data_IF_966264344211
#
_entry.id   IF_966264344211
#
_cell.length_a   1.000
_cell.length_b   1.000
_cell.length_c   1.000
_cell.angle_alpha   90.00
_cell.angle_beta   90.00
_cell.angle_gamma   90.00
#
_symmetry.space_group_name_H-M   'P 1'
#
loop_
_entity.id
_entity.type
_entity.pdbx_description
1 polymer ?
#
# COMPACT_ATOMS: atom_id res chain seq x y z
N UNK A 1 22.90 -0.96 -26.89
CA UNK A 1 22.87 -0.11 -26.89
C UNK A 1 23.89 1.13 -26.51
N UNK A 2 24.73 1.48 -27.39
CA UNK A 2 25.81 2.07 -27.33
C UNK A 2 25.33 4.13 -27.55
N UNK A 3 25.18 4.88 -26.54
CA UNK A 3 24.49 5.92 -27.31
C UNK A 3 25.93 6.87 -27.65
N UNK A 4 26.55 6.90 -28.65
CA UNK A 4 27.59 7.62 -29.28
C UNK A 4 27.14 8.56 -30.00
N UNK A 5 27.05 9.58 -29.18
CA UNK A 5 26.45 11.09 -29.06
C UNK A 5 26.75 12.19 -28.30
N UNK A 6 27.83 12.65 -28.26
CA UNK A 6 28.25 13.81 -26.60
C UNK A 6 26.94 14.99 -27.06
N UNK A 7 25.56 14.25 -26.64
CA UNK A 7 24.75 15.62 -26.55
C UNK A 7 25.33 16.92 -24.95
N UNK A 8 25.01 17.73 -25.16
CA UNK A 8 25.00 18.64 -24.23
C UNK A 8 24.14 18.37 -23.07
N UNK A 9 25.05 18.31 -21.69
CA UNK A 9 24.17 17.73 -20.83
C UNK A 9 24.51 18.78 -19.41
N UNK A 10 23.10 18.53 -18.56
CA UNK A 10 23.76 19.34 -17.42
C UNK A 10 24.92 19.24 -16.44
N UNK A 11 25.39 19.97 -15.19
CA UNK A 11 25.73 19.04 -14.40
C UNK A 11 25.24 18.40 -13.47
N UNK A 12 25.45 17.26 -12.84
CA UNK A 12 24.57 16.13 -12.06
C UNK A 12 24.46 17.47 -10.58
N UNK A 13 23.02 17.35 -10.45
CA UNK A 13 22.14 18.28 -9.67
C UNK A 13 21.78 17.09 -8.18
N UNK A 14 22.11 17.72 -6.81
CA UNK A 14 21.27 16.49 -6.02
C UNK A 14 19.86 17.57 -6.36
N UNK A 15 19.10 16.46 -5.87
CA UNK A 15 17.28 17.06 -5.59
C UNK A 15 16.73 16.29 -4.45
N UNK A 16 15.97 16.92 -3.23
CA UNK A 16 15.47 17.01 -2.46
C UNK A 16 14.30 16.89 -1.83
N UNK A 17 13.74 15.50 -1.09
CA UNK A 17 12.24 15.68 -0.71
C UNK A 17 12.04 16.28 1.11
N UNK A 18 10.93 16.98 0.83
CA UNK A 18 10.12 17.27 2.24
C UNK A 18 8.81 17.03 1.82
N UNK A 19 8.61 16.46 2.90
CA UNK A 19 7.34 16.04 3.24
C UNK A 19 5.74 17.55 3.16
N UNK A 20 6.56 18.46 4.23
CA UNK A 20 5.89 19.92 4.13
C UNK A 20 6.74 20.72 4.97
N UNK A 21 6.67 21.95 5.18
CA UNK A 21 7.39 22.84 5.95
C UNK A 21 7.95 22.90 7.46
N UNK A 22 7.07 21.67 8.03
CA UNK A 22 7.90 21.72 9.57
C UNK A 22 8.69 20.03 9.69
N UNK A 23 9.16 19.46 8.24
CA UNK A 23 9.64 18.76 8.23
C UNK A 23 10.98 19.07 7.85
N UNK A 24 12.58 18.50 8.16
CA UNK A 24 13.81 18.56 7.27
C UNK A 24 13.79 18.30 5.93
N UNK A 25 14.26 18.45 5.06
CA UNK A 25 14.37 18.26 3.60
C UNK A 25 15.79 17.18 3.89
N UNK A 26 15.40 16.39 3.18
CA UNK A 26 16.29 14.94 2.98
C UNK A 26 16.86 14.91 1.35
N UNK A 27 18.56 14.22 1.37
CA UNK A 27 18.81 14.02 0.00
C UNK A 27 17.61 12.81 -0.61
N UNK A 28 16.93 13.21 -1.75
CA UNK A 28 16.03 12.26 -2.73
C UNK A 28 16.58 11.55 -3.26
N UNK A 29 18.22 12.28 -3.79
CA UNK A 29 18.97 11.58 -4.76
C UNK A 29 19.41 12.44 -5.95
N UNK A 30 20.23 12.65 -6.91
CA UNK A 30 20.61 13.49 -7.74
C UNK A 30 19.76 13.21 -9.29
N UNK A 31 19.79 14.25 -10.30
CA UNK A 31 19.40 14.46 -11.47
C UNK A 31 20.30 14.92 -12.44
N UNK A 32 20.22 14.74 -13.52
CA UNK A 32 21.39 15.36 -14.76
C UNK A 32 20.06 15.62 -16.02
N UNK A 33 20.18 16.25 -16.87
CA UNK A 33 19.89 16.73 -18.14
C UNK A 33 20.43 16.14 -19.26
N UNK A 34 19.98 15.86 -20.36
CA UNK A 34 20.81 15.61 -21.51
C UNK A 34 19.48 16.24 -23.06
N UNK A 35 20.48 16.97 -23.26
CA UNK A 35 19.81 17.78 -24.26
C UNK A 35 19.65 17.42 -25.87
N UNK A 36 19.11 16.60 -25.96
CA UNK A 36 18.69 15.69 -27.53
C UNK A 36 18.23 16.87 -28.66
N UNK A 37 18.73 17.87 -28.89
CA UNK A 37 18.19 18.72 -30.13
C UNK A 37 17.22 20.03 -29.20
N UNK A 38 16.74 21.23 -30.10
CA UNK A 38 15.91 22.10 -28.88
C UNK A 38 14.72 21.76 -29.01
N UNK A 39 14.33 20.30 -29.06
CA UNK A 39 12.90 19.87 -28.75
C UNK A 39 12.91 18.86 -27.57
N UNK A 40 13.73 17.84 -27.43
CA UNK A 40 13.74 17.13 -26.39
C UNK A 40 14.85 17.01 -25.27
N UNK A 41 14.29 17.32 -23.93
CA UNK A 41 15.44 17.24 -23.30
C UNK A 41 14.36 15.81 -21.96
N UNK A 42 16.01 15.13 -21.80
CA UNK A 42 15.86 13.74 -21.07
C UNK A 42 16.64 14.19 -19.71
N UNK A 43 15.91 13.89 -18.70
CA UNK A 43 16.35 13.69 -17.43
C UNK A 43 15.98 11.91 -17.04
N UNK A 44 17.63 12.22 -16.35
CA UNK A 44 18.53 10.89 -15.29
C UNK A 44 17.91 11.10 -14.39
N UNK A 45 17.31 10.51 -13.53
CA UNK A 45 16.89 11.11 -12.60
C UNK A 45 17.20 9.54 -11.56
N UNK A 46 17.90 9.79 -10.27
CA UNK A 46 18.04 8.80 -9.16
C UNK A 46 17.49 9.06 -7.95
N UNK A 47 16.89 8.08 -6.95
CA UNK A 47 16.28 7.86 -6.46
C UNK A 47 16.71 7.39 -4.86
N UNK A 48 17.75 7.49 -4.03
CA UNK A 48 17.81 7.10 -3.11
C UNK A 48 17.26 6.19 -2.56
N UNK A 49 17.98 4.89 -2.18
CA UNK A 49 17.17 4.17 -1.26
C UNK A 49 16.25 3.24 -2.20
N UNK A 50 15.77 3.52 -3.30
CA UNK A 50 14.93 2.89 -4.06
C UNK A 50 15.62 2.00 -4.39
N UNK A 51 14.58 0.79 -4.77
CA UNK A 51 14.91 -0.27 -5.89
C UNK A 51 14.19 -0.11 -6.81
N UNK A 52 13.76 -1.56 -7.48
CA UNK A 52 13.19 -1.64 -9.06
C UNK A 52 11.89 -0.92 -8.95
N UNK A 53 11.05 -0.82 -7.81
CA UNK A 53 9.76 -0.49 -7.68
C UNK A 53 9.63 0.83 -6.41
N UNK A 54 10.40 1.78 -8.00
CA UNK A 54 10.69 3.36 -6.94
C UNK A 54 8.92 3.59 -5.71
N UNK A 55 8.18 3.72 -6.28
CA UNK A 55 7.20 4.17 -5.66
C UNK A 55 6.86 3.27 -4.63
N UNK A 56 6.99 1.85 -4.76
CA UNK A 56 6.96 0.82 -3.26
C UNK A 56 7.75 1.33 -2.04
N UNK A 57 9.03 1.15 -2.77
CA UNK A 57 10.01 1.59 -1.91
C UNK A 57 10.15 2.84 -1.10
N UNK A 58 9.99 4.10 -2.24
CA UNK A 58 9.95 5.60 -1.88
C UNK A 58 8.49 6.06 -2.13
N UNK A 59 7.43 5.56 -1.91
CA UNK A 59 6.41 6.83 -2.28
C UNK A 59 6.66 8.46 -1.88
N UNK A 60 6.84 8.69 -0.99
CA UNK A 60 6.86 10.13 -1.03
C UNK A 60 7.60 10.56 -2.12
N UNK A 61 8.85 10.43 -2.29
CA UNK A 61 10.17 11.19 -3.07
C UNK A 61 9.55 10.60 -4.29
N UNK A 62 8.88 9.58 -4.64
CA UNK A 62 8.50 9.29 -5.96
C UNK A 62 7.67 10.19 -6.34
N UNK A 63 6.35 10.35 -5.28
CA UNK A 63 5.50 11.45 -5.96
C UNK A 63 5.82 12.61 -6.31
N UNK A 64 6.84 13.24 -5.41
CA UNK A 64 7.16 14.77 -5.99
C UNK A 64 7.93 14.23 -7.01
N UNK A 65 8.73 13.91 -7.09
CA UNK A 65 9.44 13.22 -8.38
C UNK A 65 8.39 13.53 -9.45
N UNK A 66 7.55 12.61 -9.71
CA UNK A 66 6.55 13.05 -11.17
C UNK A 66 5.99 13.83 -10.64
N UNK A 67 4.91 14.56 -9.73
CA UNK A 67 4.51 16.21 -9.87
C UNK A 67 5.27 16.97 -10.49
N UNK A 68 6.83 17.32 -10.04
CA UNK A 68 7.61 18.05 -10.37
C UNK A 68 7.49 17.98 -11.39
N UNK A 69 8.34 16.80 -12.35
CA UNK A 69 8.41 16.42 -13.60
C UNK A 69 7.31 16.93 -14.36
N UNK A 70 5.72 16.39 -14.21
CA UNK A 70 4.52 16.98 -14.98
C UNK A 70 4.35 18.84 -15.10
N UNK A 71 4.68 19.10 -13.38
CA UNK A 71 4.39 20.63 -14.00
C UNK A 71 5.61 21.60 -14.26
N UNK A 72 6.89 20.89 -14.71
CA UNK A 72 8.28 21.28 -15.29
C UNK A 72 8.77 22.01 -13.80
N UNK A 73 8.41 21.82 -12.75
CA UNK A 73 9.19 22.33 -11.65
C UNK A 73 10.14 21.94 -11.50
N UNK A 74 10.94 22.98 -10.06
CA UNK A 74 12.63 22.30 -9.53
C UNK A 74 12.04 20.86 -8.79
N UNK A 75 12.76 19.81 -8.53
CA UNK A 75 12.84 18.63 -8.15
C UNK A 75 12.33 18.25 -6.96
N UNK A 76 13.29 19.84 -6.15
CA UNK A 76 13.46 19.71 -5.05
C UNK A 76 11.92 20.29 -4.45
N UNK A 77 10.97 21.17 -4.91
CA UNK A 77 10.10 21.54 -4.79
C UNK A 77 9.12 20.72 -4.11
N UNK A 78 8.61 21.19 -2.62
CA UNK A 78 7.56 20.48 -2.08
C UNK A 78 6.24 20.26 -2.74
N UNK A 79 5.40 19.60 -2.63
CA UNK A 79 4.62 19.60 -2.73
C UNK A 79 3.13 20.26 -1.94
N UNK A 80 1.95 20.72 -2.39
CA UNK A 80 1.10 20.91 -1.66
C UNK A 80 -0.28 20.46 -1.64
N UNK A 81 -0.14 19.28 -2.14
CA UNK A 81 -1.40 17.79 -2.15
C UNK A 81 -1.81 17.52 -0.66
N UNK A 82 -2.79 16.91 -0.47
CA UNK A 82 -2.64 16.69 0.30
C UNK A 82 -2.71 14.87 0.57
N UNK A 83 -1.42 14.45 1.28
CA UNK A 83 -1.18 13.06 1.21
C UNK A 83 -1.70 12.46 2.23
N UNK A 84 -2.43 12.60 3.23
CA UNK A 84 -3.04 12.08 4.06
C UNK A 84 -3.91 10.77 3.85
N UNK A 85 -4.05 9.39 4.34
CA UNK A 85 -4.72 8.39 3.92
C UNK A 85 -6.04 8.70 3.98
N UNK A 86 -7.06 8.55 2.89
CA UNK A 86 -8.64 9.11 3.12
C UNK A 86 -9.39 7.44 3.76
N UNK A 87 -10.21 7.91 4.71
CA UNK A 87 -10.63 6.78 5.26
C UNK A 87 -11.25 5.73 4.53
N UNK A 88 -11.52 4.56 4.60
CA UNK A 88 -12.31 3.96 3.90
C UNK A 88 -14.05 4.32 3.24
N UNK A 89 -14.06 3.91 2.27
CA UNK A 89 -15.60 4.59 2.23
C UNK A 89 -16.58 3.13 2.58
N UNK A 90 -17.99 3.51 3.52
CA UNK A 90 -18.71 3.12 4.24
C UNK A 90 -18.78 1.64 2.80
N UNK A 91 -18.65 1.40 1.68
CA UNK A 91 -19.08 0.58 0.86
C UNK A 91 -18.25 -0.51 1.14
N UNK A 92 -16.73 -0.64 0.89
CA UNK A 92 -15.64 -0.74 1.32
C UNK A 92 -15.57 -1.17 2.26
N UNK A 93 -16.22 -0.78 3.47
CA UNK A 93 -15.89 -1.57 5.22
C UNK A 93 -15.65 -2.79 4.82
N UNK A 94 -15.20 -3.67 5.40
CA UNK A 94 -15.49 -5.58 5.29
C UNK A 94 -16.64 -5.57 6.09
N UNK A 95 -17.81 -5.99 5.47
CA UNK A 95 -18.86 -6.98 5.82
C UNK A 95 -18.64 -7.72 7.35
N UNK A 96 -19.23 -6.87 8.16
CA UNK A 96 -19.09 -7.30 9.66
C UNK A 96 -18.96 -9.18 9.84
N UNK A 97 -18.37 -9.57 9.98
CA UNK A 97 -18.51 -11.39 9.62
C UNK A 97 -18.65 -11.66 10.91
N UNK A 98 -20.18 -12.18 10.70
CA UNK A 98 -21.08 -13.07 11.70
C UNK A 98 -20.28 -14.01 12.20
N UNK A 99 -19.45 -13.54 13.22
CA UNK A 99 -18.47 -14.84 13.90
C UNK A 99 -19.85 -15.60 14.54
N UNK A 100 -19.93 -16.82 14.25
CA UNK A 100 -20.68 -17.71 15.56
C UNK A 100 -20.49 -18.00 16.34
N UNK A 101 -21.29 -17.39 17.58
CA UNK A 101 -21.13 -18.20 18.45
C UNK A 101 -20.44 -19.46 18.61
N UNK A 102 -19.84 -19.92 19.57
CA UNK A 102 -19.27 -21.27 19.69
C UNK A 102 -20.69 -21.71 19.96
N UNK A 103 -22.03 -21.34 20.57
CA UNK A 103 -23.15 -22.31 20.82
C UNK A 103 -23.70 -22.45 19.48
N UNK A 104 -23.70 -21.09 18.10
CA UNK A 104 -24.78 -21.10 16.96
C UNK A 104 -23.29 -22.19 16.15
N UNK A 105 -22.34 -22.52 16.05
CA UNK A 105 -21.19 -23.60 15.90
C UNK A 105 -21.67 -24.40 16.05
N UNK A 106 -21.78 -24.67 17.39
CA UNK A 106 -21.88 -26.45 17.64
C UNK A 106 -23.31 -27.13 17.41
N UNK A 107 -24.50 -26.23 17.00
CA UNK A 107 -25.66 -26.60 17.02
C UNK A 107 -25.67 -27.18 15.63
N UNK A 108 -26.52 -28.21 15.88
CA UNK A 108 -26.92 -29.24 14.92
C UNK A 108 -27.92 -28.76 14.19
N UNK A 109 -28.16 -28.44 12.82
CA UNK A 109 -29.67 -27.80 11.90
C UNK A 109 -29.87 -28.85 11.08
N UNK A 110 -29.25 -30.02 11.07
CA UNK A 110 -29.99 -31.02 10.51
C UNK A 110 -29.54 -32.56 11.07
N UNK A 111 -30.52 -33.28 11.31
CA UNK A 111 -29.93 -34.77 11.99
C UNK A 111 -30.18 -35.79 10.74
N UNK A 112 -30.08 -36.42 10.02
CA UNK A 112 -30.04 -37.58 9.44
C UNK A 112 -30.49 -38.69 9.74
N UNK A 113 -32.03 -39.22 9.48
CA UNK A 113 -32.67 -40.56 9.73
C UNK A 113 -33.28 -40.25 10.75
N UNK A 114 -33.61 -38.59 11.37
CA UNK A 114 -35.03 -38.50 12.47
C UNK A 114 -36.30 -38.11 12.10
N UNK A 115 -37.20 -39.00 11.72
CA UNK A 115 -38.30 -39.27 11.62
C UNK A 115 -39.11 -37.80 11.67
N UNK A 116 -39.08 -36.86 12.77
CA UNK A 116 -40.01 -36.19 13.08
C UNK A 116 -39.10 -34.79 13.48
N UNK A 117 -39.63 -33.06 13.38
CA UNK A 117 -38.62 -31.94 13.62
C UNK A 117 -38.62 -31.93 14.99
N UNK A 118 -37.91 -32.32 16.12
CA UNK A 118 -37.72 -31.48 17.52
C UNK A 118 -38.07 -29.94 17.86
N UNK A 119 -38.93 -30.11 18.80
CA UNK A 119 -39.21 -28.34 18.77
C UNK A 119 -38.08 -28.03 20.00
N UNK A 120 -36.97 -28.46 20.38
CA UNK A 120 -35.79 -28.32 20.69
C UNK A 120 -34.51 -28.15 19.79
N UNK A 121 -33.57 -27.29 20.07
CA UNK A 121 -31.89 -26.81 19.85
C UNK A 121 -31.30 -27.70 19.90
N UNK A 122 -30.51 -28.45 19.33
CA UNK A 122 -29.45 -29.69 19.57
C UNK A 122 -27.94 -28.77 19.36
N UNK A 123 -27.23 -30.06 20.24
CA UNK A 123 -25.55 -29.02 19.73
C UNK A 123 -24.65 -29.70 20.44
N UNK A 124 -24.07 -30.37 19.30
CA UNK A 124 -22.72 -31.38 19.29
C UNK A 124 -20.88 -30.24 19.55
N UNK A 125 -20.62 -30.66 20.38
CA UNK A 125 -18.64 -30.31 20.71
C UNK A 125 -18.18 -30.82 21.43
N UNK A 126 -17.23 -30.05 21.82
CA UNK A 126 -16.20 -30.11 22.90
C UNK A 126 -15.71 -29.19 24.19
N UNK A 127 -15.84 -29.19 25.33
CA UNK A 127 -15.52 -28.29 26.26
C UNK A 127 -13.71 -28.56 26.55
N UNK A 128 -12.63 -27.47 26.53
CA UNK A 128 -11.69 -27.93 26.78
C UNK A 128 -11.70 -27.85 28.48
N UNK A 129 -10.82 -28.82 28.86
CA UNK A 129 -10.34 -28.93 30.57
C UNK A 129 -8.90 -28.81 30.52
N UNK A 130 -8.66 -28.65 31.76
CA UNK A 130 -7.36 -28.95 32.35
C UNK A 130 -6.43 -29.81 31.54
N UNK A 131 -6.83 -30.84 31.40
CA UNK A 131 -6.24 -31.91 30.43
C UNK A 131 -7.36 -32.65 29.88
N UNK A 132 -7.11 -32.41 28.57
CA UNK A 132 -7.88 -33.04 27.23
C UNK A 132 -8.93 -32.31 26.93
N UNK A 133 -10.36 -33.16 26.67
CA UNK A 133 -11.65 -32.36 26.13
C UNK A 133 -12.67 -33.50 26.48
N UNK A 134 -13.71 -32.38 27.37
CA UNK A 134 -14.94 -33.54 27.74
C UNK A 134 -16.09 -32.37 26.17
N UNK A 135 -16.23 -33.94 26.00
CA UNK A 135 -17.73 -33.97 24.58
C UNK A 135 -18.87 -33.96 25.00
N UNK A 136 -19.69 -33.26 24.28
CA UNK A 136 -20.96 -33.56 24.40
C UNK A 136 -21.98 -33.13 23.50
N UNK A 137 -23.19 -33.53 23.40
CA UNK A 137 -24.25 -33.54 22.20
C UNK A 137 -25.16 -32.84 22.97
#
# INVERSE_FOLDING_TARGET
MRFTNNYPKSNRQLWTYQENSEFLEQLAGYYQQFFMSDYVTIDYVTVKGAGHFVPLDRGGPSLQMFANFIEKANYSSILSYDTKPKSILPQYQPVPQITPTRKQRDRIWNLPGLTFEPNFKQYSGYLNADSGHLHYW
#
